data_IF_335995745401
#
_entry.id   IF_335995745401
#
_cell.length_a   1.000
_cell.length_b   1.000
_cell.length_c   1.000
_cell.angle_alpha   90.00
_cell.angle_beta   90.00
_cell.angle_gamma   90.00
#
_symmetry.space_group_name_H-M   'P 1'
#
loop_
_entity.id
_entity.type
_entity.pdbx_description
1 polymer ?
#
# COMPACT_ATOMS: atom_id res chain seq x y z
N UNK A 1 -13.95 39.67 44.57
CA UNK A 1 -14.85 39.36 43.38
C UNK A 1 -14.11 38.82 41.88
N UNK A 2 -13.43 40.00 41.76
CA UNK A 2 -12.71 39.93 40.15
C UNK A 2 -11.69 39.51 40.10
N UNK A 3 -10.83 38.70 40.87
CA UNK A 3 -9.68 37.90 41.24
C UNK A 3 -9.40 36.75 40.10
N UNK A 4 -10.91 36.11 40.50
CA UNK A 4 -11.51 34.45 40.21
C UNK A 4 -11.84 34.65 38.59
N UNK A 5 -12.51 35.66 38.28
CA UNK A 5 -12.77 35.32 36.67
C UNK A 5 -11.64 35.31 35.64
N UNK A 6 -10.44 36.36 36.63
CA UNK A 6 -9.15 36.27 35.31
C UNK A 6 -8.67 34.49 34.57
N UNK A 7 -8.85 33.90 36.57
CA UNK A 7 -8.07 32.70 36.19
C UNK A 7 -9.11 32.00 35.40
N UNK A 8 -10.31 31.70 36.05
CA UNK A 8 -11.06 31.32 35.05
C UNK A 8 -11.24 31.34 33.16
N UNK A 9 -10.68 32.45 33.06
CA UNK A 9 -10.22 32.87 31.34
C UNK A 9 -9.28 32.53 31.03
N UNK A 10 -8.28 32.45 32.02
CA UNK A 10 -6.95 32.11 31.26
C UNK A 10 -7.22 30.42 30.86
N UNK A 11 -7.50 29.92 32.08
CA UNK A 11 -7.94 28.16 32.46
C UNK A 11 -8.65 27.54 30.57
N UNK A 12 -9.74 28.93 30.98
CA UNK A 12 -10.55 28.42 29.38
C UNK A 12 -10.19 28.47 27.94
N UNK A 13 -8.92 29.49 27.85
CA UNK A 13 -8.09 29.96 27.11
C UNK A 13 -6.87 28.77 27.10
N UNK A 14 -6.32 28.24 27.93
CA UNK A 14 -5.36 27.40 27.68
C UNK A 14 -5.73 25.74 26.91
N UNK A 15 -6.98 25.55 28.15
CA UNK A 15 -8.05 24.21 27.14
C UNK A 15 -8.25 24.02 25.82
N UNK A 16 -8.87 25.48 25.54
CA UNK A 16 -8.93 25.80 23.93
C UNK A 16 -7.66 25.50 22.95
N UNK A 17 -6.62 26.03 23.39
CA UNK A 17 -5.51 26.14 22.72
C UNK A 17 -5.09 24.41 22.62
N UNK A 18 -4.92 23.71 23.54
CA UNK A 18 -4.91 22.31 24.06
C UNK A 18 -5.83 21.19 23.23
N UNK A 19 -6.62 21.66 22.78
CA UNK A 19 -7.82 21.17 22.33
C UNK A 19 -7.81 21.53 20.74
N UNK A 20 -6.95 22.88 20.48
CA UNK A 20 -6.80 22.88 18.74
C UNK A 20 -5.61 22.30 18.56
N UNK A 21 -4.87 22.14 19.55
CA UNK A 21 -3.35 20.94 19.17
C UNK A 21 -3.48 19.85 19.06
N UNK A 22 -4.59 18.99 19.88
CA UNK A 22 -4.91 18.20 20.01
C UNK A 22 -5.55 17.66 18.57
N UNK A 23 -6.25 18.79 17.43
CA UNK A 23 -7.37 18.34 17.02
C UNK A 23 -6.68 18.14 15.50
N UNK A 24 -5.83 19.53 15.41
CA UNK A 24 -4.91 19.68 14.21
C UNK A 24 -3.59 18.33 13.72
N UNK A 25 -3.03 17.74 15.30
CA UNK A 25 -2.45 16.88 15.36
C UNK A 25 -2.99 15.34 14.90
N UNK A 26 -4.35 15.41 15.09
CA UNK A 26 -5.17 14.61 14.21
C UNK A 26 -5.06 14.20 12.89
N UNK A 27 -5.32 15.69 12.54
CA UNK A 27 -5.37 15.80 10.95
C UNK A 27 -4.20 15.88 10.08
N UNK A 28 -3.39 16.12 10.62
CA UNK A 28 -1.73 15.25 10.47
C UNK A 28 -1.57 14.01 10.04
N UNK A 29 -2.09 13.18 11.01
CA UNK A 29 -2.10 11.67 11.46
C UNK A 29 -2.64 11.17 10.04
N UNK A 30 -4.21 11.84 10.27
CA UNK A 30 -5.44 11.22 9.08
C UNK A 30 -4.51 11.68 7.58
N UNK A 31 -4.16 13.06 7.13
CA UNK A 31 -3.17 13.33 6.07
C UNK A 31 -1.87 12.65 5.79
N UNK A 32 -1.16 12.13 6.88
CA UNK A 32 0.09 11.03 6.87
C UNK A 32 -0.28 9.70 6.51
N UNK A 33 -1.61 9.26 7.02
CA UNK A 33 -2.23 7.93 6.34
C UNK A 33 -2.46 7.62 5.01
N UNK A 34 -3.19 8.75 4.68
CA UNK A 34 -3.85 9.14 3.62
C UNK A 34 -2.46 9.37 2.21
N UNK A 35 -1.30 10.16 2.76
CA UNK A 35 -0.45 9.84 1.82
C UNK A 35 0.68 8.68 1.43
N UNK A 36 0.72 8.08 2.70
CA UNK A 36 1.61 6.61 2.40
C UNK A 36 0.39 6.01 1.50
N UNK A 37 -0.73 5.95 1.98
CA UNK A 37 -1.74 4.72 1.07
C UNK A 37 -1.16 5.06 -0.50
N UNK A 38 -1.30 6.04 -0.84
CA UNK A 38 -1.46 6.61 -2.39
C UNK A 38 -0.01 6.76 -2.67
N UNK A 39 1.01 6.78 -2.05
CA UNK A 39 2.09 6.34 -2.76
C UNK A 39 2.69 4.72 -2.36
N UNK A 40 2.45 4.06 -1.66
CA UNK A 40 2.48 2.91 -1.30
C UNK A 40 1.94 2.19 -2.44
N UNK A 41 0.29 2.62 -2.78
CA UNK A 41 -0.22 1.86 -3.49
C UNK A 41 0.52 2.44 -5.14
N UNK A 42 1.08 3.75 -5.47
CA UNK A 42 1.49 3.97 -6.81
C UNK A 42 2.96 2.90 -6.68
N UNK A 43 3.58 2.99 -5.82
CA UNK A 43 4.48 1.90 -5.61
C UNK A 43 4.68 0.42 -5.79
N UNK A 44 3.09 0.00 -5.91
CA UNK A 44 3.18 -1.36 -5.76
C UNK A 44 2.23 -1.59 -7.72
N UNK A 45 2.19 -0.40 -7.80
CA UNK A 45 1.88 -0.41 -9.43
C UNK A 45 2.74 -0.26 -10.48
N UNK A 46 3.37 0.51 -10.03
CA UNK A 46 5.06 0.38 -10.15
C UNK A 46 5.77 -0.87 -10.69
N UNK A 47 5.62 -1.55 -9.48
CA UNK A 47 6.03 -3.04 -9.25
C UNK A 47 5.44 -3.80 -10.37
N UNK A 48 3.86 -3.78 -10.61
CA UNK A 48 3.29 -5.05 -10.95
C UNK A 48 3.22 -5.04 -12.70
N UNK A 49 3.76 -3.12 -12.86
CA UNK A 49 3.97 -3.17 -14.46
C UNK A 49 5.47 -3.19 -14.96
N UNK A 50 6.62 -2.73 -14.46
CA UNK A 50 7.85 -3.76 -14.13
C UNK A 50 7.43 -5.23 -14.28
N UNK A 51 7.15 -5.87 -13.64
CA UNK A 51 6.81 -7.43 -13.85
C UNK A 51 5.86 -7.87 -15.09
N UNK A 52 5.08 -7.02 -15.06
CA UNK A 52 4.09 -7.38 -15.92
C UNK A 52 5.07 -7.51 -17.54
N UNK A 53 5.39 -6.07 -17.97
CA UNK A 53 6.31 -5.91 -19.08
C UNK A 53 7.40 -6.69 -19.31
N UNK A 54 8.48 -6.58 -18.22
CA UNK A 54 9.75 -7.21 -18.10
C UNK A 54 9.70 -8.48 -18.35
N UNK A 55 8.59 -9.40 -17.66
CA UNK A 55 8.47 -10.67 -17.61
C UNK A 55 8.03 -11.51 -18.49
N UNK A 56 7.61 -10.89 -19.37
CA UNK A 56 7.54 -11.41 -21.24
C UNK A 56 7.87 -12.22 -20.99
N UNK A 57 7.61 -13.61 -21.52
CA UNK A 57 8.09 -14.94 -22.17
C UNK A 57 8.22 -14.77 -23.99
N UNK A 58 9.19 -13.85 -24.22
CA UNK A 58 9.73 -14.10 -25.33
C UNK A 58 9.56 -15.15 -26.22
N UNK A 59 9.84 -16.66 -25.97
CA UNK A 59 10.08 -17.88 -26.48
C UNK A 59 8.74 -18.22 -26.62
N UNK A 60 7.76 -18.17 -26.35
CA UNK A 60 5.95 -18.45 -26.11
C UNK A 60 6.02 -17.63 -26.87
N UNK A 61 5.73 -16.25 -27.27
CA UNK A 61 4.98 -15.57 -28.20
C UNK A 61 6.17 -16.15 -29.37
N UNK A 62 7.00 -16.41 -29.81
CA UNK A 62 7.82 -17.00 -31.10
C UNK A 62 7.19 -17.94 -31.69
N UNK A 63 6.81 -18.83 -30.72
CA UNK A 63 6.71 -19.96 -31.21
C UNK A 63 5.78 -20.32 -31.20
N UNK A 64 4.64 -20.01 -30.38
CA UNK A 64 2.96 -20.09 -29.92
C UNK A 64 1.94 -18.72 -30.16
N UNK A 65 2.35 -18.23 -30.70
CA UNK A 65 1.67 -16.84 -30.37
C UNK A 65 1.05 -16.65 -29.40
N UNK A 66 1.62 -17.33 -28.34
CA UNK A 66 0.87 -16.77 -26.52
C UNK A 66 1.44 -15.57 -25.91
N UNK A 67 1.16 -14.57 -25.32
CA UNK A 67 1.29 -14.11 -24.50
C UNK A 67 1.31 -14.77 -23.07
N UNK A 68 2.43 -14.97 -22.70
CA UNK A 68 2.72 -15.60 -21.29
C UNK A 68 3.89 -14.51 -20.41
N UNK A 69 3.86 -14.93 -19.03
CA UNK A 69 4.85 -14.78 -18.72
C UNK A 69 5.68 -15.52 -17.84
N UNK A 70 6.78 -15.23 -17.71
CA UNK A 70 8.04 -16.40 -17.19
C UNK A 70 7.89 -16.01 -15.60
N UNK A 71 6.98 -16.06 -14.88
CA UNK A 71 6.98 -16.09 -13.06
C UNK A 71 8.13 -15.79 -12.43
N UNK A 72 9.30 -16.43 -12.72
CA UNK A 72 10.38 -16.16 -12.00
C UNK A 72 11.11 -14.87 -12.22
N UNK A 73 10.85 -14.39 -13.66
CA UNK A 73 11.53 -13.40 -13.94
C UNK A 73 10.50 -12.25 -13.81
N UNK A 74 9.32 -11.99 -14.17
CA UNK A 74 8.25 -11.00 -13.46
C UNK A 74 7.82 -10.82 -12.54
N UNK A 75 8.23 -11.90 -10.85
CA UNK A 75 8.54 -12.03 -9.83
C UNK A 75 9.75 -10.81 -9.32
N UNK A 76 11.12 -11.40 -9.95
CA UNK A 76 12.15 -10.82 -9.54
C UNK A 76 11.94 -9.38 -9.97
N UNK A 77 11.59 -8.90 -11.08
CA UNK A 77 11.36 -7.54 -11.57
C UNK A 77 10.85 -6.74 -10.95
N UNK A 78 9.61 -7.38 -10.12
CA UNK A 78 8.65 -6.41 -9.89
C UNK A 78 9.56 -5.92 -8.29
N UNK A 79 9.78 -6.91 -7.63
CA UNK A 79 9.85 -7.09 -6.22
C UNK A 79 11.99 -6.22 -6.29
N UNK A 80 12.12 -6.10 -7.61
CA UNK A 80 13.56 -5.24 -7.52
C UNK A 80 12.78 -3.92 -7.40
N UNK A 81 11.87 -3.66 -7.99
CA UNK A 81 11.28 -1.89 -8.16
C UNK A 81 10.62 -1.71 -6.77
N UNK A 82 10.06 -2.71 -6.11
CA UNK A 82 9.45 -2.05 -4.98
C UNK A 82 10.85 -2.24 -3.71
N UNK A 83 11.81 -2.67 -3.64
CA UNK A 83 12.56 -2.46 -2.96
C UNK A 83 13.42 -1.36 -3.48
N UNK A 84 13.89 -0.49 -4.28
CA UNK A 84 14.55 0.03 -4.79
C UNK A 84 13.52 1.38 -4.38
N UNK A 85 12.17 1.10 -4.58
CA UNK A 85 11.39 2.54 -4.10
C UNK A 85 11.05 2.48 -2.26
N UNK A 86 11.17 1.46 -2.11
CA UNK A 86 11.53 1.58 -0.43
C UNK A 86 12.72 2.10 0.05
N UNK A 87 13.78 1.64 -0.41
CA UNK A 87 14.89 2.31 -0.36
C UNK A 87 15.22 3.89 -0.34
N UNK A 88 14.73 3.90 -1.33
CA UNK A 88 14.55 5.66 -1.93
C UNK A 88 13.93 6.30 -0.73
N UNK A 89 13.14 5.78 -0.28
CA UNK A 89 12.26 6.25 0.76
C UNK A 89 12.88 6.23 2.26
N UNK A 90 13.57 5.23 2.28
CA UNK A 90 14.28 5.26 3.42
C UNK A 90 13.53 4.28 4.77
N UNK A 91 12.56 3.65 3.83
CA UNK A 91 11.75 2.67 4.60
C UNK A 91 11.67 1.47 5.09
N UNK A 92 11.90 0.78 6.22
CA UNK A 92 12.18 -0.60 6.81
C UNK A 92 10.87 -0.97 7.17
N UNK A 93 11.14 -2.39 7.57
CA UNK A 93 10.13 -3.17 8.03
C UNK A 93 8.83 -3.26 7.72
N UNK A 94 8.93 -3.17 6.13
CA UNK A 94 7.52 -3.42 5.09
C UNK A 94 7.91 -4.52 4.83
N UNK A 95 6.47 -5.41 4.49
CA UNK A 95 5.87 -6.33 4.03
C UNK A 95 5.64 -6.81 2.54
N UNK A 96 6.08 -7.51 1.83
CA UNK A 96 5.70 -7.64 0.17
C UNK A 96 5.45 -9.13 -0.22
N UNK A 97 4.66 -9.20 -0.92
CA UNK A 97 3.97 -10.73 -1.64
C UNK A 97 3.80 -10.44 -3.00
N UNK A 98 4.43 -11.07 -3.82
CA UNK A 98 4.42 -10.66 -4.88
C UNK A 98 3.75 -12.13 -6.09
N UNK A 99 2.67 -12.29 -6.60
CA UNK A 99 2.10 -13.36 -7.30
C UNK A 99 2.43 -13.02 -8.70
N UNK A 100 2.09 -14.13 -9.76
CA UNK A 100 2.17 -14.03 -11.34
C UNK A 100 1.38 -14.73 -11.30
N UNK A 101 0.31 -14.75 -12.27
CA UNK A 101 -0.71 -15.60 -13.59
C UNK A 101 0.18 -15.81 -14.57
N UNK A 102 0.95 -17.03 -14.61
CA UNK A 102 1.70 -16.70 -16.34
C UNK A 102 0.73 -17.03 -17.49
N UNK A 103 -0.11 -17.92 -17.47
CA UNK A 103 -0.70 -18.48 -18.31
C UNK A 103 -1.80 -17.38 -19.60
N UNK A 104 -1.33 -17.66 -20.59
CA UNK A 104 -2.20 -16.72 -21.80
C UNK A 104 -3.96 -16.69 -20.87
N UNK A 105 -4.34 -17.80 -20.41
CA UNK A 105 -6.03 -17.63 -20.19
C UNK A 105 -6.01 -17.00 -18.91
N UNK A 106 -4.73 -16.62 -18.20
CA UNK A 106 -5.00 -15.72 -16.59
C UNK A 106 -5.12 -17.01 -15.52
N UNK A 107 -6.09 -16.74 -14.61
CA UNK A 107 -5.99 -17.71 -13.55
C UNK A 107 -6.50 -16.98 -12.47
N UNK A 108 -6.55 -17.61 -11.19
CA UNK A 108 -6.78 -16.90 -9.77
C UNK A 108 -5.67 -17.75 -8.57
N UNK A 109 -5.69 -16.96 -7.88
CA UNK A 109 -5.36 -17.27 -6.57
C UNK A 109 -6.12 -17.08 -5.62
N UNK A 110 -6.41 -18.23 -4.59
CA UNK A 110 -7.04 -17.85 -3.77
C UNK A 110 -6.30 -17.46 -2.47
N UNK A 111 -6.96 -16.68 -1.65
CA UNK A 111 -6.50 -16.00 -0.31
C UNK A 111 -5.16 -14.88 -0.46
N UNK A 112 -5.52 -14.22 -1.47
CA UNK A 112 -4.69 -13.26 -1.92
C UNK A 112 -5.49 -12.32 -2.68
N UNK A 113 -5.16 -10.82 -2.43
CA UNK A 113 -4.45 -10.47 -1.02
C UNK A 113 -4.09 -10.69 -0.11
N UNK A 114 -3.17 -10.95 0.94
CA UNK A 114 -3.62 -11.54 2.46
C UNK A 114 -3.90 -11.09 3.50
N UNK A 115 -4.61 -10.03 2.97
CA UNK A 115 -5.44 -8.79 4.01
C UNK A 115 -6.27 -7.59 3.06
N UNK A 116 -7.78 -7.60 3.25
CA UNK A 116 -8.11 -6.83 2.84
C UNK A 116 -7.74 -5.40 2.22
N UNK A 117 -7.96 -5.03 1.27
CA UNK A 117 -7.31 -4.07 1.12
C UNK A 117 -8.58 -2.58 1.22
N UNK A 118 -9.48 -2.64 1.36
CA UNK A 118 -10.96 -1.77 0.93
C UNK A 118 -11.46 -2.38 2.37
N UNK A 119 -12.36 -1.23 3.06
CA UNK A 119 -13.45 -1.70 3.92
C UNK A 119 -14.39 -2.33 3.67
N UNK A 120 -14.48 -3.78 4.21
CA UNK A 120 -15.80 -4.53 4.28
C UNK A 120 -15.63 -5.55 2.98
N UNK A 121 -14.34 -5.59 2.14
CA UNK A 121 -14.16 -6.59 1.24
C UNK A 121 -13.85 -8.08 2.45
N UNK A 122 -14.11 -9.33 2.11
CA UNK A 122 -13.41 -10.59 2.59
C UNK A 122 -12.18 -10.60 2.27
N UNK A 123 -11.19 -11.98 2.80
CA UNK A 123 -9.91 -11.91 1.81
C UNK A 123 -10.79 -12.28 0.54
N UNK A 124 -10.51 -12.18 -0.41
CA UNK A 124 -10.56 -11.87 -1.60
C UNK A 124 -9.94 -13.18 -2.49
N UNK A 125 -10.49 -13.65 -3.61
CA UNK A 125 -9.77 -14.74 -4.47
C UNK A 125 -9.09 -13.33 -5.54
N UNK A 126 -7.91 -13.27 -5.89
CA UNK A 126 -7.37 -12.20 -7.43
C UNK A 126 -8.03 -13.26 -7.93
N UNK A 127 -8.28 -12.67 -9.09
CA UNK A 127 -8.87 -13.54 -10.40
C UNK A 127 -7.93 -12.58 -11.85
N UNK A 128 -7.27 -12.73 -12.86
CA UNK A 128 -6.97 -11.80 -14.24
C UNK A 128 -7.38 -13.28 -15.27
N UNK A 129 -8.05 -12.57 -16.36
CA UNK A 129 -8.87 -13.35 -17.37
C UNK A 129 -7.48 -13.13 -18.44
N UNK A 130 -6.03 -12.56 -18.10
CA UNK A 130 -4.84 -12.66 -18.96
C UNK A 130 -3.94 -12.66 -17.94
N UNK A 131 -2.14 -13.00 -18.55
CA UNK A 131 -1.08 -13.11 -17.84
C UNK A 131 -0.88 -11.83 -16.95
N UNK A 132 -0.83 -11.83 -15.52
CA UNK A 132 -0.68 -10.49 -14.68
C UNK A 132 0.26 -10.88 -13.33
N UNK A 133 0.47 -9.59 -13.07
CA UNK A 133 1.66 -9.48 -11.78
C UNK A 133 0.84 -8.79 -10.91
N UNK A 134 0.75 -9.60 -10.02
CA UNK A 134 0.05 -8.86 -8.63
C UNK A 134 1.15 -8.74 -7.35
N UNK A 135 0.82 -7.42 -6.43
CA UNK A 135 1.75 -7.04 -5.76
C UNK A 135 0.96 -6.51 -4.73
N UNK A 136 1.07 -7.28 -3.48
CA UNK A 136 0.78 -6.90 -2.55
C UNK A 136 1.55 -6.18 -1.31
N UNK A 137 1.40 -4.97 -0.63
CA UNK A 137 2.40 -4.36 0.06
C UNK A 137 2.06 -3.72 1.56
N UNK A 138 2.54 -3.99 2.46
CA UNK A 138 2.15 -3.20 3.82
C UNK A 138 3.54 -2.50 4.66
N UNK A 139 3.06 -1.33 4.59
CA UNK A 139 3.41 -0.29 4.80
C UNK A 139 3.42 -0.14 6.31
N UNK A 140 4.73 0.17 7.19
CA UNK A 140 4.67 0.91 8.40
C UNK A 140 4.49 2.78 7.86
N UNK A 141 3.59 3.00 9.01
CA UNK A 141 2.81 4.39 9.38
C UNK A 141 3.27 4.95 10.76
N UNK A 142 4.30 6.21 10.44
CA UNK A 142 4.32 6.71 11.94
C UNK A 142 3.75 7.66 12.08
N UNK A 143 3.17 7.36 13.65
CA UNK A 143 2.33 8.36 14.26
C UNK A 143 2.75 9.38 14.79
N UNK A 144 2.04 10.89 15.27
CA UNK A 144 2.01 12.00 15.76
C UNK A 144 1.67 11.53 17.14
N UNK A 145 0.34 11.53 17.22
CA UNK A 145 -0.51 11.95 18.22
C UNK A 145 -1.32 10.07 18.59
N UNK A 146 -1.40 9.65 16.98
CA UNK A 146 -2.29 8.57 17.95
C UNK A 146 -1.23 7.89 18.09
N UNK A 147 0.07 7.57 18.09
CA UNK A 147 1.00 6.54 19.00
C UNK A 147 0.52 7.04 21.06
N UNK A 148 0.61 8.01 21.00
CA UNK A 148 0.45 8.50 22.16
C UNK A 148 -1.43 7.87 22.87
N UNK A 149 -1.96 7.83 21.92
CA UNK A 149 -3.33 7.18 22.27
C UNK A 149 -3.39 5.69 22.11
N UNK A 150 -2.20 5.49 21.92
CA UNK A 150 -1.99 3.47 21.48
C UNK A 150 -2.91 2.92 20.63
N UNK A 151 -2.75 3.32 19.52
CA UNK A 151 -3.71 2.96 18.72
C UNK A 151 -2.94 2.26 18.00
N UNK A 152 -3.46 0.84 17.48
CA UNK A 152 -2.69 -0.58 16.68
C UNK A 152 -2.62 -0.30 15.55
N UNK A 153 -3.19 1.17 14.64
CA UNK A 153 -2.90 0.40 13.37
C UNK A 153 -1.56 1.04 13.07
N UNK A 154 -0.52 0.68 12.92
CA UNK A 154 0.46 1.27 12.29
C UNK A 154 0.87 1.24 10.76
N UNK A 155 0.03 0.26 10.10
CA UNK A 155 0.37 -0.58 8.69
C UNK A 155 -0.61 -0.17 7.62
N UNK A 156 -0.31 0.41 6.50
CA UNK A 156 -0.96 0.38 5.30
C UNK A 156 -0.85 -0.79 4.54
N UNK A 157 -1.97 -1.55 4.18
CA UNK A 157 -2.06 -2.02 3.51
C UNK A 157 -2.50 -1.47 1.79
N UNK A 158 -2.03 -1.93 1.13
CA UNK A 158 -2.31 -1.56 -0.67
C UNK A 158 -2.26 -3.21 -1.76
N UNK A 159 -2.70 -3.11 -2.57
CA UNK A 159 -2.88 -4.16 -3.99
C UNK A 159 -3.21 -3.46 -4.71
N UNK A 160 -1.97 -3.82 -5.74
CA UNK A 160 -1.77 -3.52 -7.29
C UNK A 160 -1.58 -4.35 -7.66
N UNK A 161 -2.47 -4.84 -9.11
CA UNK A 161 -2.33 -5.59 -10.20
C UNK A 161 -1.82 -5.24 -11.66
N UNK A 162 -1.29 -5.70 -12.24
CA UNK A 162 -0.95 -5.16 -13.80
C UNK A 162 -0.75 -6.26 -15.00
N UNK A 163 -2.09 -6.89 -15.72
CA UNK A 163 -1.70 -7.41 -16.70
C UNK A 163 -1.43 -7.18 -18.26
N UNK A 164 -1.03 -8.38 -19.15
CA UNK A 164 -0.26 -7.95 -20.23
C UNK A 164 -1.39 -8.05 -21.17
N UNK A 165 -2.10 -7.52 -21.89
CA UNK A 165 -3.32 -7.42 -22.96
C UNK A 165 -2.32 -8.49 -24.21
N UNK A 166 -3.56 -9.10 -24.55
CA UNK A 166 -2.56 -9.74 -26.00
C UNK A 166 -3.51 -8.47 -27.06
#
# INVERSE_FOLDING_TARGET
MISERKGQTALWGFLTMLALIAIASGLVDIYRLYAARIWAYSAAQEAALAGASRGRDWSALMTGFEMRLDSATAKAEAERVLIAEMASRGISGYTMDVRVLPDAGGGSIPGFPLRPVRLGESLGEWSSNEPAVGVYLEVPVDWLMLDMLNVQIKTVHVFASAGVAQ
#
